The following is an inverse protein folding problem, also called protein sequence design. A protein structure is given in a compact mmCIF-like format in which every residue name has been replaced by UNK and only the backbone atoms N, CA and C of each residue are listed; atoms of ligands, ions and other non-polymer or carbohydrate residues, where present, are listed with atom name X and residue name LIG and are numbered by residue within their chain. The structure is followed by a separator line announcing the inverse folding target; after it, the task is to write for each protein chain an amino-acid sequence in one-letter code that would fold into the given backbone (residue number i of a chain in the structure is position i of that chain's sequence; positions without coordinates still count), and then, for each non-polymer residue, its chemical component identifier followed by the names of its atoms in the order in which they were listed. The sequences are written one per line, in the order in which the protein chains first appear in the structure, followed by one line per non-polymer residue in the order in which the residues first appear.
data_IF_939913946073
#
_entry.id   IF_939913946073
#
_cell.length_a   1.000
_cell.length_b   1.000
_cell.length_c   1.000
_cell.angle_alpha   90.00
_cell.angle_beta   90.00
_cell.angle_gamma   90.00
#
_symmetry.space_group_name_H-M   'P 1'
#
loop_
_entity.id
_entity.type
_entity.pdbx_description
1 polymer ?
#
# COMPACT_ATOMS: atom_id res chain seq x y z
N UNK A 1 21.93 -3.93 50.48
CA UNK A 1 22.61 -2.98 49.81
C UNK A 1 23.29 -4.09 48.29
N UNK A 2 23.87 -5.00 48.56
CA UNK A 2 24.08 -6.03 47.09
C UNK A 2 22.84 -6.15 46.75
N UNK A 3 22.02 -7.24 47.08
CA UNK A 3 20.76 -7.53 46.90
C UNK A 3 19.79 -6.50 46.10
N UNK A 4 20.11 -5.20 46.83
CA UNK A 4 19.20 -4.12 46.26
C UNK A 4 19.73 -3.83 44.60
N UNK A 5 21.22 -3.87 44.69
CA UNK A 5 21.73 -3.21 43.32
C UNK A 5 21.42 -4.50 42.54
N UNK A 6 21.25 -5.76 42.41
CA UNK A 6 21.45 -7.05 42.06
C UNK A 6 19.65 -6.75 41.26
N UNK A 7 19.01 -6.64 42.12
CA UNK A 7 17.49 -6.61 41.58
C UNK A 7 17.22 -4.86 40.67
N UNK A 8 17.89 -4.31 40.69
CA UNK A 8 18.15 -2.75 39.99
C UNK A 8 18.31 -3.27 38.78
N UNK A 9 19.64 -4.01 38.50
CA UNK A 9 19.86 -3.98 37.13
C UNK A 9 19.64 -5.18 36.55
N UNK A 10 18.46 -6.16 37.47
CA UNK A 10 17.76 -6.94 36.57
C UNK A 10 16.86 -6.49 35.75
N UNK A 11 16.26 -5.32 36.55
CA UNK A 11 14.97 -4.49 36.23
C UNK A 11 15.31 -3.50 35.13
N UNK A 12 16.82 -2.75 35.27
CA UNK A 12 16.90 -2.13 34.24
C UNK A 12 17.35 -2.61 33.04
N UNK A 13 17.63 -3.99 32.78
CA UNK A 13 18.26 -4.90 31.77
C UNK A 13 16.61 -5.65 31.14
N UNK A 14 15.74 -6.00 31.99
CA UNK A 14 14.30 -6.35 31.31
C UNK A 14 13.86 -5.51 30.74
N UNK A 15 13.77 -3.94 31.23
CA UNK A 15 12.97 -2.75 30.52
C UNK A 15 14.13 -2.00 29.17
N UNK A 16 15.38 -2.43 29.14
CA UNK A 16 16.46 -2.31 28.09
C UNK A 16 15.72 -3.10 26.44
N UNK A 17 15.64 -4.52 27.06
CA UNK A 17 14.94 -5.46 26.53
C UNK A 17 13.78 -5.15 25.52
N UNK A 18 13.13 -4.97 26.71
CA UNK A 18 11.20 -4.79 26.45
C UNK A 18 11.81 -3.55 25.31
N UNK A 19 11.89 -2.53 25.66
CA UNK A 19 12.19 -0.95 24.71
C UNK A 19 12.51 -1.77 23.45
N UNK A 20 13.86 -2.32 23.66
CA UNK A 20 14.61 -2.55 21.73
C UNK A 20 13.48 -3.42 21.33
N UNK A 21 12.80 -4.64 22.05
CA UNK A 21 11.55 -5.57 21.50
C UNK A 21 10.48 -4.60 20.53
N UNK A 22 10.09 -3.44 21.91
CA UNK A 22 9.07 -2.56 21.07
C UNK A 22 9.18 -1.87 20.05
N UNK A 23 10.30 -1.04 19.81
CA UNK A 23 11.05 0.07 18.74
C UNK A 23 11.24 -1.48 17.82
N UNK A 24 11.88 -2.50 17.81
CA UNK A 24 11.75 -3.26 16.09
C UNK A 24 9.85 -3.95 15.79
N UNK A 25 9.66 -4.16 16.80
CA UNK A 25 8.39 -4.58 16.42
C UNK A 25 7.11 -3.43 15.19
N UNK A 26 7.63 -2.13 16.18
CA UNK A 26 7.07 -1.10 15.73
C UNK A 26 7.77 -0.46 14.19
N UNK A 27 9.18 -0.64 14.03
CA UNK A 27 9.81 -0.40 12.78
C UNK A 27 9.52 -1.41 11.88
N UNK A 28 9.29 -2.97 12.18
CA UNK A 28 8.90 -3.84 11.33
C UNK A 28 7.26 -3.55 10.45
N UNK A 29 6.45 -3.11 11.75
CA UNK A 29 4.58 -3.12 10.82
C UNK A 29 4.89 -1.43 10.32
N UNK A 30 6.07 -0.61 10.46
CA UNK A 30 5.85 0.34 9.40
C UNK A 30 6.39 0.59 8.19
N UNK A 31 7.58 -0.83 8.39
CA UNK A 31 8.05 -1.28 6.53
C UNK A 31 7.03 -2.61 6.26
N UNK A 32 6.25 -3.04 6.55
CA UNK A 32 5.14 -3.82 5.69
C UNK A 32 3.98 -3.08 5.58
N UNK A 33 3.36 -2.34 6.22
CA UNK A 33 2.41 -1.02 5.89
C UNK A 33 3.11 -0.65 4.42
N UNK A 34 4.59 0.44 4.45
CA UNK A 34 5.09 0.99 3.76
C UNK A 34 5.32 0.02 1.99
N UNK A 35 5.27 -1.19 2.34
CA UNK A 35 5.30 -1.85 1.01
C UNK A 35 3.70 -2.58 0.46
N UNK A 36 3.30 -2.70 2.10
CA UNK A 36 1.72 -3.05 1.67
C UNK A 36 0.76 -2.04 0.79
N UNK A 37 1.33 -0.58 0.79
CA UNK A 37 0.78 0.67 0.56
C UNK A 37 1.61 0.64 -1.22
N UNK A 38 2.59 0.66 -1.12
CA UNK A 38 3.10 0.71 -2.39
C UNK A 38 2.61 -0.83 -3.33
N UNK A 39 2.45 -1.60 -2.84
CA UNK A 39 1.85 -2.76 -4.00
C UNK A 39 0.64 -2.55 -4.06
N UNK A 40 -0.96 -1.46 -3.26
CA UNK A 40 -1.68 -1.41 -3.40
C UNK A 40 -1.59 -0.58 -4.69
N UNK A 41 -0.88 0.53 -4.54
CA UNK A 41 -0.19 1.41 -5.86
C UNK A 41 -0.25 0.90 -7.16
N UNK A 42 0.59 0.05 -7.12
CA UNK A 42 1.00 -0.59 -8.24
C UNK A 42 -0.12 -1.11 -8.85
N UNK A 43 -0.88 -2.00 -8.10
CA UNK A 43 -2.18 -2.35 -8.59
C UNK A 43 -3.32 -1.56 -9.44
N UNK A 44 -3.46 -0.60 -8.04
CA UNK A 44 -3.83 0.34 -8.75
C UNK A 44 -3.94 1.11 -10.02
N UNK A 45 -2.66 1.39 -10.19
CA UNK A 45 -1.76 2.39 -11.67
C UNK A 45 -2.34 0.64 -12.67
N UNK A 46 -1.58 -0.41 -12.12
CA UNK A 46 -1.98 -1.52 -13.09
C UNK A 46 -3.64 -1.46 -13.85
N UNK A 47 -4.37 -1.47 -13.03
CA UNK A 47 -5.93 -1.59 -13.02
C UNK A 47 -6.14 -0.77 -14.28
N UNK A 48 -5.66 0.81 -13.50
CA UNK A 48 -6.18 1.73 -14.34
C UNK A 48 -5.47 2.18 -15.93
N UNK A 49 -4.42 1.36 -16.33
CA UNK A 49 -3.51 1.40 -17.81
C UNK A 49 -4.40 -0.04 -17.96
N UNK A 50 -5.16 -0.98 -17.71
CA UNK A 50 -5.94 -1.99 -17.97
C UNK A 50 -6.67 -1.48 -18.81
N UNK A 51 -8.03 -0.71 -17.98
CA UNK A 51 -8.76 -0.05 -18.39
C UNK A 51 -8.70 1.09 -19.61
N UNK A 52 -7.73 1.91 -19.74
CA UNK A 52 -7.21 2.45 -20.56
C UNK A 52 -6.82 1.81 -21.95
N UNK A 53 -6.18 0.66 -21.64
CA UNK A 53 -6.51 -0.20 -22.81
C UNK A 53 -7.23 -1.21 -23.72
N UNK A 54 -7.98 -1.09 -22.52
CA UNK A 54 -9.12 -1.69 -22.86
C UNK A 54 -10.34 -0.74 -23.64
N UNK A 55 -10.24 0.18 -23.36
CA UNK A 55 -11.03 1.48 -23.72
C UNK A 55 -10.64 1.56 -25.23
N UNK A 56 -9.41 2.03 -25.32
CA UNK A 56 -8.67 2.01 -26.64
C UNK A 56 -8.69 1.13 -27.63
N UNK A 57 -8.92 -0.42 -27.34
CA UNK A 57 -9.10 -1.48 -28.17
C UNK A 57 -10.33 -1.41 -28.51
N UNK A 58 -11.83 -1.26 -27.46
CA UNK A 58 -13.06 -0.93 -27.50
C UNK A 58 -13.51 0.37 -28.51
N UNK A 59 -12.71 1.28 -28.72
CA UNK A 59 -12.78 2.31 -29.68
C UNK A 59 -12.54 1.73 -30.44
N UNK A 60 -11.31 1.15 -31.31
CA UNK A 60 -10.69 0.55 -32.00
C UNK A 60 -12.09 -0.48 -33.09
N UNK A 61 -12.39 -0.97 -32.40
CA UNK A 61 -13.73 -2.23 -32.39
C UNK A 61 -15.02 -1.70 -32.84
N UNK A 62 -15.13 -0.19 -32.81
CA UNK A 62 -16.02 0.15 -33.33
C UNK A 62 -17.65 0.42 -32.31
N UNK A 63 -17.13 0.17 -30.97
CA UNK A 63 -18.12 0.38 -29.90
C UNK A 63 -18.19 1.97 -29.47
N UNK A 64 -19.16 2.48 -28.81
CA UNK A 64 -19.83 3.57 -29.02
C UNK A 64 -18.96 3.88 -27.79
N UNK A 65 -18.46 5.31 -27.85
CA UNK A 65 -18.07 6.23 -26.83
C UNK A 65 -18.61 5.86 -25.32
N UNK A 66 -20.31 6.28 -25.27
CA UNK A 66 -20.97 6.14 -24.45
C UNK A 66 -21.09 5.02 -23.55
N UNK A 67 -20.64 3.56 -24.62
CA UNK A 67 -20.88 2.45 -23.84
C UNK A 67 -19.14 2.10 -23.29
N UNK A 68 -18.50 2.67 -23.98
CA UNK A 68 -17.10 2.25 -23.27
C UNK A 68 -16.73 3.31 -22.30
N UNK A 69 -17.41 4.36 -21.66
CA UNK A 69 -17.37 5.28 -20.41
C UNK A 69 -17.87 4.54 -19.77
N UNK A 70 -19.22 4.13 -19.73
CA UNK A 70 -20.49 3.58 -19.04
C UNK A 70 -19.84 2.07 -18.31
N UNK A 71 -19.44 1.20 -19.52
CA UNK A 71 -18.64 0.13 -18.95
C UNK A 71 -17.55 -0.28 -17.96
N UNK A 72 -16.39 0.79 -18.42
CA UNK A 72 -14.98 0.75 -18.01
C UNK A 72 -14.75 1.88 -16.78
N UNK A 73 -15.90 2.77 -16.68
CA UNK A 73 -16.35 4.10 -15.60
C UNK A 73 -15.00 4.69 -15.49
N UNK A 74 -14.82 5.46 -17.28
CA UNK A 74 -14.67 6.16 -17.88
C UNK A 74 -14.91 7.52 -18.05
N UNK A 75 -14.25 8.66 -17.33
CA UNK A 75 -14.58 10.10 -18.26
C UNK A 75 -15.22 9.83 -19.30
N UNK A 76 -16.06 10.40 -20.28
CA UNK A 76 -16.23 10.74 -21.88
C UNK A 76 -15.32 11.26 -22.75
N UNK A 77 -14.57 12.55 -22.15
CA UNK A 77 -13.39 13.31 -22.72
C UNK A 77 -12.29 12.52 -22.20
N UNK A 78 -11.98 11.65 -21.86
CA UNK A 78 -11.08 10.48 -21.66
C UNK A 78 -10.93 9.75 -23.02
N UNK A 79 -11.85 9.02 -22.94
CA UNK A 79 -12.60 7.93 -23.74
C UNK A 79 -12.40 8.77 -25.38
N UNK A 80 -12.65 9.61 -25.36
CA UNK A 80 -12.51 10.69 -26.70
C UNK A 80 -11.26 10.69 -27.30
N UNK A 81 -10.17 11.04 -26.12
CA UNK A 81 -8.67 11.42 -26.20
C UNK A 81 -7.93 10.25 -26.43
N UNK A 82 -8.37 9.03 -26.02
CA UNK A 82 -7.73 7.86 -26.27
C UNK A 82 -7.27 7.54 -27.50
#
# INVERSE_FOLDING_TARGET
MLYDMELKKRWDNQNALDFKLKQGLEQGRREERAKADQEIAKLQARAEAEKLEGARTLKKSGVELNVISSSLNLPLGVVEKL
#
